data_IF_184515028692
#
_entry.id   IF_184515028692
#
_cell.length_a   1.000
_cell.length_b   1.000
_cell.length_c   1.000
_cell.angle_alpha   90.00
_cell.angle_beta   90.00
_cell.angle_gamma   90.00
#
_symmetry.space_group_name_H-M   'P 1'
#
loop_
_entity.id
_entity.type
_entity.pdbx_description
1 polymer ?
#
# COMPACT_ATOMS: atom_id res chain seq x y z
N UNK A 1 -4.46 -16.80 -15.31
CA UNK A 1 -5.98 -15.80 -15.50
C UNK A 1 -6.34 -14.90 -14.23
N UNK A 2 -7.02 -14.29 -14.47
CA UNK A 2 -7.86 -13.99 -13.27
C UNK A 2 -9.22 -14.40 -13.08
N UNK A 3 -9.19 -14.60 -11.63
CA UNK A 3 -10.59 -15.41 -11.39
C UNK A 3 -11.24 -14.59 -10.05
N UNK A 4 -12.04 -14.53 -10.50
CA UNK A 4 -12.96 -13.33 -9.86
C UNK A 4 -14.20 -14.09 -7.91
N UNK A 5 -13.23 -13.59 -7.32
CA UNK A 5 -13.07 -14.31 -6.20
C UNK A 5 -15.00 -13.55 -5.28
N UNK A 6 -15.54 -12.20 -5.99
CA UNK A 6 -16.58 -12.49 -5.53
C UNK A 6 -17.76 -13.05 -6.11
N UNK A 7 -17.60 -13.48 -7.65
CA UNK A 7 -18.09 -14.48 -8.54
C UNK A 7 -18.13 -15.99 -7.77
N UNK A 8 -17.00 -16.21 -7.37
CA UNK A 8 -16.57 -18.16 -6.40
C UNK A 8 -17.29 -17.72 -5.04
N UNK A 9 -17.28 -16.58 -4.15
CA UNK A 9 -18.09 -16.54 -3.11
C UNK A 9 -19.38 -16.40 -2.83
N UNK A 10 -19.91 -16.38 -3.92
CA UNK A 10 -21.54 -16.44 -4.42
C UNK A 10 -22.18 -17.51 -4.80
N UNK A 11 -21.04 -18.44 -5.01
CA UNK A 11 -21.44 -19.57 -5.20
C UNK A 11 -21.67 -20.84 -3.92
N UNK A 12 -21.18 -20.21 -3.27
CA UNK A 12 -21.35 -20.11 -1.67
C UNK A 12 -22.00 -19.67 -0.06
N UNK A 13 -22.45 -18.15 -0.66
CA UNK A 13 -22.73 -17.01 0.32
C UNK A 13 -23.76 -16.33 -0.35
N UNK A 14 -24.85 -16.42 0.08
CA UNK A 14 -26.03 -15.84 -0.68
C UNK A 14 -26.61 -14.31 0.00
N UNK A 15 -26.11 -14.17 1.15
CA UNK A 15 -26.03 -13.11 2.21
C UNK A 15 -25.35 -12.14 1.72
N UNK A 16 -25.72 -10.95 1.18
CA UNK A 16 -25.13 -9.59 0.67
C UNK A 16 -24.35 -9.01 1.84
N UNK A 17 -24.93 -9.59 2.97
CA UNK A 17 -24.08 -8.32 3.82
C UNK A 17 -22.91 -9.33 4.24
N UNK A 18 -23.41 -10.59 4.46
CA UNK A 18 -22.01 -11.55 4.90
C UNK A 18 -20.47 -11.11 3.56
N UNK A 19 -21.39 -11.18 2.81
CA UNK A 19 -20.40 -10.89 1.54
C UNK A 19 -19.89 -10.25 1.52
N UNK A 20 -20.35 -8.58 1.97
CA UNK A 20 -19.00 -7.01 1.76
C UNK A 20 -18.68 -7.33 3.36
N UNK A 21 -18.86 -8.46 4.42
CA UNK A 21 -17.89 -7.96 5.72
C UNK A 21 -17.39 -8.55 5.28
N UNK A 22 -16.60 -10.10 4.44
CA UNK A 22 -15.72 -10.50 4.25
C UNK A 22 -14.91 -9.78 3.47
N UNK A 23 -15.26 -9.21 2.16
CA UNK A 23 -14.82 -8.38 1.16
C UNK A 23 -13.92 -7.58 2.08
N UNK A 24 -14.95 -6.41 2.41
CA UNK A 24 -14.57 -5.40 2.93
C UNK A 24 -12.52 -5.28 3.68
N UNK A 25 -12.48 -6.53 4.82
CA UNK A 25 -11.13 -6.09 5.81
C UNK A 25 -9.87 -6.86 4.25
N UNK A 26 -10.42 -7.45 3.81
CA UNK A 26 -9.25 -8.36 2.36
C UNK A 26 -8.82 -7.39 1.07
N UNK A 27 -9.99 -6.72 0.89
CA UNK A 27 -9.88 -5.36 -0.53
C UNK A 27 -9.07 -4.47 0.12
N UNK A 28 -9.36 -3.67 1.23
CA UNK A 28 -8.77 -3.01 1.88
C UNK A 28 -7.42 -3.31 2.21
N UNK A 29 -6.74 -4.49 2.55
CA UNK A 29 -4.98 -4.82 2.67
C UNK A 29 -4.63 -5.35 1.16
N UNK A 30 -5.82 -5.79 -0.23
CA UNK A 30 -4.74 -6.22 -0.91
C UNK A 30 -5.50 -6.47 -2.17
N UNK A 31 -6.72 -5.12 -2.44
CA UNK A 31 -6.97 -5.31 -3.98
C UNK A 31 -6.40 -3.77 -4.91
N UNK A 32 -6.08 -4.36 -6.08
CA UNK A 32 -5.82 -3.27 -6.77
C UNK A 32 -6.97 -3.27 -7.43
N UNK A 33 -7.85 -3.72 -7.84
CA UNK A 33 -8.94 -3.48 -8.23
C UNK A 33 -10.37 -3.28 -7.98
N UNK A 34 -11.01 -2.50 -8.48
CA UNK A 34 -12.50 -1.72 -8.14
C UNK A 34 -13.51 -2.90 -8.14
N UNK A 35 -14.57 -3.10 -6.69
CA UNK A 35 -15.12 -3.70 -6.70
C UNK A 35 -15.33 -5.28 -6.36
N UNK A 36 -13.94 -5.15 -6.62
CA UNK A 36 -13.40 -7.47 -6.54
C UNK A 36 -11.92 -7.73 -6.38
N UNK A 37 -11.59 -8.61 -6.35
CA UNK A 37 -10.01 -9.50 -5.95
C UNK A 37 -10.20 -10.83 -6.97
N UNK A 38 -8.76 -10.90 -7.55
CA UNK A 38 -8.51 -11.97 -7.93
C UNK A 38 -8.29 -13.06 -6.68
N UNK A 39 -9.43 -14.40 -6.73
CA UNK A 39 -9.24 -15.22 -5.99
C UNK A 39 -8.35 -16.14 -5.31
N UNK A 40 -7.48 -16.33 -6.08
CA UNK A 40 -6.36 -16.66 -5.49
C UNK A 40 -5.79 -15.53 -4.41
N UNK A 41 -5.84 -14.68 -4.48
CA UNK A 41 -5.10 -13.33 -3.32
C UNK A 41 -6.30 -13.66 -2.95
N UNK A 42 -7.49 -13.11 -2.87
CA UNK A 42 -8.47 -13.18 -1.44
C UNK A 42 -8.29 -14.54 -0.67
N UNK A 43 -8.00 -15.60 -1.20
CA UNK A 43 -7.75 -16.72 -0.11
C UNK A 43 -6.31 -16.46 0.48
N UNK A 44 -5.19 -16.09 0.20
CA UNK A 44 -4.39 -15.64 0.78
C UNK A 44 -4.70 -14.58 1.65
N UNK A 45 -5.07 -13.37 1.29
CA UNK A 45 -5.72 -12.24 2.34
C UNK A 45 -6.44 -12.92 3.71
N UNK A 46 -7.37 -13.49 3.35
CA UNK A 46 -8.70 -14.06 4.37
C UNK A 46 -7.75 -15.22 5.02
N UNK A 47 -6.96 -15.76 4.70
CA UNK A 47 -6.11 -16.81 5.31
C UNK A 47 -5.62 -15.81 6.60
N UNK A 48 -4.32 -14.91 6.13
CA UNK A 48 -3.99 -14.01 6.76
C UNK A 48 -4.44 -13.37 8.38
N UNK A 49 -5.95 -12.62 7.40
CA UNK A 49 -6.58 -11.67 8.06
C UNK A 49 -7.77 -12.68 9.15
N UNK A 50 -8.50 -13.74 8.69
CA UNK A 50 -8.99 -13.83 9.71
C UNK A 50 -8.59 -15.58 10.30
N UNK A 51 -7.87 -16.37 9.50
CA UNK A 51 -7.30 -17.49 10.51
C UNK A 51 -5.89 -17.33 10.84
N UNK A 52 -4.79 -16.46 10.72
CA UNK A 52 -3.51 -16.27 11.38
C UNK A 52 -3.70 -15.05 12.01
N UNK A 53 -4.30 -13.75 11.81
CA UNK A 53 -4.24 -12.45 12.54
C UNK A 53 -3.46 -11.76 12.04
N UNK A 54 -2.98 -10.35 12.72
CA UNK A 54 -2.00 -9.58 12.77
C UNK A 54 -0.77 -9.48 13.36
N UNK A 55 -0.15 -9.32 13.11
CA UNK A 55 1.45 -9.24 13.81
C UNK A 55 1.78 -7.85 13.37
N UNK A 56 2.63 -7.03 14.79
CA UNK A 56 3.62 -5.97 14.78
C UNK A 56 4.87 -6.08 15.21
N UNK A 57 6.27 -5.38 15.01
CA UNK A 57 7.20 -5.76 15.57
C UNK A 57 6.99 -4.46 16.61
N UNK A 58 7.50 -4.40 17.69
CA UNK A 58 7.44 -3.57 18.35
C UNK A 58 7.56 -2.00 17.56
N UNK A 59 9.13 -2.03 17.31
CA UNK A 59 9.56 -0.74 16.71
C UNK A 59 9.18 -0.39 15.32
N UNK A 60 8.00 -1.52 15.10
CA UNK A 60 7.66 -1.12 13.78
C UNK A 60 8.32 -1.44 12.31
N UNK A 61 8.19 -1.56 11.24
CA UNK A 61 8.52 -2.16 9.95
C UNK A 61 10.41 -1.79 9.82
N UNK A 62 10.62 -0.68 10.33
CA UNK A 62 12.14 -0.58 10.68
C UNK A 62 13.14 -1.79 10.98
N UNK A 63 12.34 -2.53 11.67
CA UNK A 63 13.22 -3.73 12.20
C UNK A 63 13.31 -4.89 10.99
N UNK A 64 12.60 -5.03 10.38
CA UNK A 64 12.35 -5.83 9.19
C UNK A 64 13.86 -5.50 8.33
N UNK A 65 13.46 -4.06 7.61
CA UNK A 65 14.35 -3.59 7.12
C UNK A 65 15.83 -3.20 7.66
N UNK A 66 15.83 -3.13 9.07
CA UNK A 66 17.13 -3.33 9.18
C UNK A 66 17.40 -4.74 8.97
N UNK A 67 16.89 -6.09 9.66
CA UNK A 67 18.10 -7.15 9.47
C UNK A 67 18.34 -7.46 8.04
N UNK A 68 16.87 -6.97 6.75
CA UNK A 68 17.11 -7.01 5.69
C UNK A 68 18.13 -6.47 4.86
N UNK A 69 18.56 -4.82 5.25
CA UNK A 69 19.62 -4.33 4.91
C UNK A 69 21.29 -5.09 5.28
N UNK A 70 21.08 -5.40 6.83
CA UNK A 70 22.10 -6.02 7.28
C UNK A 70 22.57 -7.71 6.27
N UNK A 71 21.78 -8.43 5.92
CA UNK A 71 21.70 -9.74 5.35
C UNK A 71 21.92 -9.50 3.91
N UNK A 72 22.15 -8.21 3.39
CA UNK A 72 21.95 -7.63 2.10
C UNK A 72 23.26 -6.99 2.17
N UNK A 73 23.63 -6.57 2.82
CA UNK A 73 25.25 -6.04 2.93
C UNK A 73 25.97 -6.88 3.05
N UNK A 74 26.05 -8.03 3.95
CA UNK A 74 26.65 -9.41 4.10
C UNK A 74 26.82 -10.08 3.25
N UNK A 75 25.93 -10.46 2.08
CA UNK A 75 26.12 -11.07 0.82
C UNK A 75 27.00 -10.14 -0.32
N UNK A 76 27.03 -9.12 0.44
CA UNK A 76 28.15 -8.21 -0.81
C UNK A 76 27.16 -6.91 -1.60
N UNK A 77 25.74 -6.96 -1.36
CA UNK A 77 25.30 -5.81 -1.70
C UNK A 77 25.62 -4.68 -1.28
N UNK A 78 25.30 -3.43 -2.42
CA UNK A 78 25.85 -2.22 -2.50
C UNK A 78 23.95 -1.66 -2.61
N UNK A 79 23.59 -1.19 -1.50
CA UNK A 79 22.65 0.27 -1.67
C UNK A 79 23.14 1.64 -2.09
N UNK A 80 22.74 2.47 -3.10
CA UNK A 80 22.81 3.54 -2.98
C UNK A 80 21.51 4.50 -2.60
N UNK A 81 21.81 5.06 -1.67
CA UNK A 81 20.61 6.17 -1.55
C UNK A 81 20.49 7.30 -2.38
N UNK A 82 19.74 7.75 -2.65
CA UNK A 82 19.37 9.22 -3.12
C UNK A 82 19.83 9.31 -4.55
N UNK A 83 19.75 8.17 -4.92
CA UNK A 83 19.89 7.75 -6.91
C UNK A 83 18.76 7.20 -7.35
N UNK A 84 18.22 7.81 -8.24
CA UNK A 84 17.04 7.25 -8.83
C UNK A 84 17.44 6.90 -9.88
N UNK A 85 17.18 6.06 -11.14
CA UNK A 85 16.87 5.50 -12.05
C UNK A 85 16.66 6.70 -13.59
N UNK A 86 16.67 7.52 -14.08
CA UNK A 86 16.45 7.93 -14.92
C UNK A 86 16.17 7.77 -15.77
N UNK A 87 16.31 6.56 -16.12
CA UNK A 87 16.27 6.20 -17.74
C UNK A 87 16.70 4.62 -17.73
N UNK A 88 16.23 3.97 -18.67
CA UNK A 88 16.87 2.87 -18.90
C UNK A 88 16.76 2.27 -20.50
N UNK A 89 17.93 2.41 -21.00
CA UNK A 89 18.69 2.49 -22.04
C UNK A 89 18.50 0.70 -22.80
N UNK A 90 17.36 0.77 -23.76
CA UNK A 90 17.07 -0.26 -24.76
C UNK A 90 17.86 -0.31 -26.03
N UNK A 91 18.59 -0.96 -25.77
CA UNK A 91 19.13 -1.86 -27.86
C UNK A 91 18.99 -3.34 -27.86
N UNK A 92 18.28 -3.61 -28.80
CA UNK A 92 18.12 -4.74 -29.47
C UNK A 92 17.42 -5.30 -28.29
N UNK A 93 16.33 -5.28 -28.09
CA UNK A 93 15.97 -6.19 -27.15
C UNK A 93 15.90 -6.59 -25.62
N UNK A 94 17.06 -5.64 -25.31
CA UNK A 94 17.65 -5.74 -23.84
C UNK A 94 17.96 -4.55 -23.51
N UNK A 95 17.73 -4.58 -22.01
CA UNK A 95 18.20 -3.39 -20.95
C UNK A 95 19.70 -3.19 -21.44
N UNK A 96 20.41 -2.00 -21.74
CA UNK A 96 21.95 -1.97 -21.95
C UNK A 96 22.83 -1.29 -20.70
N UNK A 97 22.23 -0.04 -20.58
CA UNK A 97 22.34 0.84 -19.28
C UNK A 97 21.27 1.25 -18.69
N UNK A 98 21.48 1.62 -17.43
CA UNK A 98 20.61 2.40 -16.53
C UNK A 98 21.26 3.76 -16.42
N UNK A 99 21.08 4.88 -16.95
CA UNK A 99 21.40 6.57 -16.63
C UNK A 99 20.51 6.55 -15.07
N UNK A 100 21.84 7.07 -14.54
CA UNK A 100 20.99 7.47 -12.96
C UNK A 100 20.70 8.91 -13.18
N UNK A 101 19.89 9.78 -12.47
CA UNK A 101 19.79 11.00 -11.96
C UNK A 101 21.04 12.00 -11.41
N UNK A 102 22.34 11.41 -11.26
CA UNK A 102 23.45 12.13 -11.57
C UNK A 102 23.59 12.16 -12.96
N UNK A 103 23.54 11.48 -13.92
CA UNK A 103 24.24 11.56 -15.05
C UNK A 103 25.11 10.13 -15.14
N UNK A 104 25.51 9.36 -13.98
CA UNK A 104 26.00 8.09 -14.41
C UNK A 104 25.61 7.16 -14.59
N UNK A 105 26.46 6.16 -15.56
CA UNK A 105 25.84 5.09 -16.36
C UNK A 105 26.16 3.99 -15.70
N UNK A 106 25.28 3.25 -15.16
CA UNK A 106 24.98 1.71 -15.07
C UNK A 106 24.77 0.43 -15.81
N UNK A 107 25.64 -0.64 -15.91
CA UNK A 107 25.59 -1.59 -17.15
C UNK A 107 25.23 -2.26 -15.61
N UNK A 108 24.79 -3.67 -16.14
CA UNK A 108 24.11 -5.13 -15.83
C UNK A 108 23.63 -6.07 -16.60
N UNK A 109 23.81 -7.62 -16.28
CA UNK A 109 23.32 -8.67 -17.05
C UNK A 109 21.96 -8.28 -16.60
N UNK A 110 21.43 -8.09 -15.82
CA UNK A 110 20.20 -8.44 -15.21
C UNK A 110 19.41 -7.13 -14.59
N UNK A 111 18.38 -6.97 -14.59
CA UNK A 111 17.28 -5.77 -13.97
C UNK A 111 16.45 -6.13 -13.40
N UNK A 112 16.32 -5.97 -11.93
CA UNK A 112 14.78 -6.03 -11.42
C UNK A 112 14.65 -5.37 -10.72
N UNK A 113 12.88 -4.47 -11.29
CA UNK A 113 12.39 -2.93 -11.24
C UNK A 113 11.31 -3.24 -10.11
N UNK A 114 11.33 -3.22 -9.05
CA UNK A 114 10.46 -2.85 -8.11
C UNK A 114 9.34 -1.51 -8.04
N UNK A 115 9.84 -0.49 -8.72
CA UNK A 115 9.12 0.57 -8.74
C UNK A 115 7.50 1.09 -9.48
N UNK A 116 7.02 -0.29 -10.23
CA UNK A 116 6.05 -0.48 -10.54
C UNK A 116 6.26 -1.00 -12.30
N UNK A 117 4.72 -1.61 -12.75
CA UNK A 117 5.00 -1.64 -14.58
C UNK A 117 4.74 -0.50 -14.90
N UNK A 118 3.78 0.25 -14.80
CA UNK A 118 3.81 1.51 -15.93
C UNK A 118 5.01 2.65 -15.48
N UNK A 119 5.23 2.49 -14.31
CA UNK A 119 6.94 3.46 -13.90
C UNK A 119 8.06 2.76 -14.44
N UNK A 120 8.04 1.81 -14.76
CA UNK A 120 9.09 1.17 -15.12
C UNK A 120 9.38 1.33 -16.31
N UNK A 121 7.91 0.96 -17.10
CA UNK A 121 7.63 1.40 -19.02
C UNK A 121 8.33 3.00 -19.34
N UNK A 122 7.71 3.50 -18.08
CA UNK A 122 8.10 5.49 -18.74
C UNK A 122 9.80 5.31 -18.29
N UNK A 123 10.53 4.24 -17.57
CA UNK A 123 11.56 4.41 -17.74
C UNK A 123 12.48 4.21 -18.83
N UNK A 124 12.27 3.35 -19.75
CA UNK A 124 12.15 2.52 -20.85
C UNK A 124 12.42 3.62 -21.89
N UNK A 125 13.49 3.72 -22.57
CA UNK A 125 14.32 4.60 -23.80
C UNK A 125 14.58 3.53 -24.77
N UNK A 126 13.59 3.11 -25.98
CA UNK A 126 13.53 2.70 -27.24
C UNK A 126 13.89 3.62 -28.45
N UNK A 127 15.23 3.36 -29.17
CA UNK A 127 14.96 3.75 -30.31
C UNK A 127 13.80 4.06 -31.35
N UNK A 128 12.97 2.31 -31.06
CA UNK A 128 12.23 2.40 -32.14
C UNK A 128 10.68 1.20 -31.50
N UNK A 129 10.44 1.53 -29.94
CA UNK A 129 9.15 0.55 -30.24
C UNK A 129 7.86 1.61 -28.94
N UNK A 130 7.21 1.26 -28.96
CA UNK A 130 6.21 2.08 -28.29
C UNK A 130 6.57 2.10 -26.97
N UNK A 131 6.34 2.66 -26.03
CA UNK A 131 6.66 2.29 -24.20
C UNK A 131 5.10 0.89 -24.03
N UNK A 132 5.60 0.12 -23.32
CA UNK A 132 4.82 -1.07 -22.80
C UNK A 132 3.38 -0.04 -22.13
N UNK A 133 2.23 -0.21 -22.62
CA UNK A 133 0.79 0.75 -22.14
C UNK A 133 0.42 0.34 -20.78
N UNK A 134 1.23 0.04 -19.62
CA UNK A 134 0.63 -0.20 -18.64
C UNK A 134 0.35 0.87 -17.82
N UNK A 135 -1.14 0.37 -17.81
CA UNK A 135 -2.42 1.60 -17.12
C UNK A 135 -1.68 1.41 -15.26
N UNK A 136 -1.61 2.92 -15.07
CA UNK A 136 -1.50 2.70 -13.33
C UNK A 136 -2.83 2.69 -12.58
N UNK A 137 -2.90 2.02 -11.76
CA UNK A 137 -3.54 1.63 -10.74
C UNK A 137 -4.56 2.72 -10.32
N UNK A 138 -5.70 2.85 -9.81
CA UNK A 138 -7.10 3.49 -9.70
C UNK A 138 -7.03 4.01 -8.25
N UNK A 139 -7.17 3.13 -7.54
CA UNK A 139 -7.44 3.01 -6.11
C UNK A 139 -6.29 3.28 -5.22
N UNK A 140 -6.49 5.03 -4.62
CA UNK A 140 -5.77 5.57 -3.60
C UNK A 140 -6.39 5.57 -2.13
N UNK A 141 -5.38 5.74 -1.22
CA UNK A 141 -6.09 6.53 0.26
C UNK A 141 -5.62 7.56 0.41
N UNK A 142 -6.16 8.14 1.18
CA UNK A 142 -5.80 9.05 2.67
C UNK A 142 -5.19 8.36 3.92
N UNK A 143 -4.46 8.78 4.88
CA UNK A 143 -4.51 8.24 6.00
C UNK A 143 -4.65 9.31 6.71
N UNK A 144 -5.36 9.19 8.24
CA UNK A 144 -5.25 9.84 8.93
C UNK A 144 -4.42 9.67 10.39
N UNK A 145 -3.31 10.56 10.64
CA UNK A 145 -2.16 10.10 11.68
C UNK A 145 -2.85 10.71 12.95
N UNK A 146 -3.20 10.28 14.14
CA UNK A 146 -3.05 11.08 15.32
C UNK A 146 -2.24 11.04 16.33
N UNK A 147 -1.53 11.84 16.91
CA UNK A 147 -0.29 11.17 18.07
C UNK A 147 -1.25 11.98 19.40
N UNK A 148 -1.36 10.94 20.78
CA UNK A 148 -1.91 11.43 21.66
C UNK A 148 -1.01 11.53 22.85
N UNK A 149 -1.21 12.16 23.89
CA UNK A 149 -0.18 12.19 25.28
C UNK A 149 -0.22 11.15 25.83
N UNK A 150 -1.87 10.34 25.67
CA UNK A 150 -1.85 9.19 26.49
C UNK A 150 -2.20 8.26 25.72
N UNK A 151 -2.43 7.06 26.54
CA UNK A 151 -2.39 5.68 25.92
C UNK A 151 -4.03 5.69 25.22
N UNK A 152 -4.36 4.89 24.70
CA UNK A 152 -5.78 4.62 23.62
C UNK A 152 -6.63 4.24 24.71
N UNK A 153 -6.50 3.28 25.49
CA UNK A 153 -7.20 2.74 26.76
C UNK A 153 -7.47 3.92 27.37
N UNK A 154 -6.92 5.01 27.82
CA UNK A 154 -7.48 6.18 28.88
C UNK A 154 -8.88 6.96 28.04
N UNK A 155 -8.80 6.56 26.45
CA UNK A 155 -10.66 6.88 26.18
C UNK A 155 -11.54 5.96 26.08
N UNK A 156 -11.02 4.57 26.31
CA UNK A 156 -11.83 3.72 26.38
C UNK A 156 -11.48 2.69 24.79
N UNK A 157 -10.51 3.05 24.28
CA UNK A 157 -10.64 2.41 23.14
C UNK A 157 -9.02 1.34 22.94
N UNK A 158 -9.19 0.45 24.26
CA UNK A 158 -7.79 -0.54 24.93
C UNK A 158 -7.86 -1.94 24.46
N UNK A 159 -8.87 -2.31 23.49
CA UNK A 159 -9.39 -3.30 23.52
C UNK A 159 -8.97 -3.97 21.85
N UNK A 160 -9.16 -3.10 20.48
CA UNK A 160 -9.32 -3.69 18.82
C UNK A 160 -7.57 -2.41 18.68
N UNK A 161 -7.54 -3.65 17.63
CA UNK A 161 -6.07 -3.14 17.23
C UNK A 161 -6.37 -1.85 16.10
N UNK A 162 -7.48 -2.96 15.15
CA UNK A 162 -8.06 -2.95 14.10
C UNK A 162 -9.50 -3.18 13.99
N UNK A 163 -9.80 -2.20 13.12
CA UNK A 163 -11.52 -2.03 13.15
C UNK A 163 -11.64 -2.06 11.85
N UNK A 164 -12.09 -2.76 11.12
CA UNK A 164 -12.73 -2.57 9.78
C UNK A 164 -14.49 -2.18 9.82
N UNK A 165 -14.48 -1.02 8.67
CA UNK A 165 -15.59 0.34 9.03
C UNK A 165 -16.43 0.35 7.54
N UNK A 166 -17.86 -0.26 7.21
CA UNK A 166 -18.49 0.49 6.09
C UNK A 166 -20.02 1.22 7.21
N UNK A 167 -20.21 2.30 6.64
CA UNK A 167 -21.71 3.13 6.96
C UNK A 167 -22.37 2.92 5.46
N UNK A 168 -22.41 2.43 4.85
CA UNK A 168 -23.01 2.10 3.75
C UNK A 168 -23.81 1.01 3.70
N UNK A 169 -25.45 1.06 3.16
CA UNK A 169 -26.21 0.00 2.60
C UNK A 169 -25.20 -1.34 2.17
N UNK A 170 -24.17 -1.09 1.10
CA UNK A 170 -23.14 -1.78 0.48
C UNK A 170 -21.82 -1.52 0.44
N UNK A 171 -21.21 -1.96 0.79
CA UNK A 171 -19.57 -1.88 0.78
C UNK A 171 -19.24 -1.63 -0.66
N UNK A 172 -18.82 -1.07 -0.89
CA UNK A 172 -18.27 -0.05 -2.57
C UNK A 172 -16.41 0.24 -2.43
N UNK A 173 -15.78 -0.45 -3.06
CA UNK A 173 -14.62 -0.34 -2.97
C UNK A 173 -14.00 0.29 -4.02
N UNK A 174 -14.20 1.29 -4.47
CA UNK A 174 -13.79 1.95 -5.70
C UNK A 174 -13.60 3.64 -5.21
N UNK A 175 -12.74 4.07 -6.68
CA UNK A 175 -12.00 5.26 -6.40
C UNK A 175 -13.39 6.20 -6.39
N UNK A 176 -13.20 7.01 -5.24
CA UNK A 176 -14.28 7.57 -5.37
C UNK A 176 -14.36 9.07 -6.06
N UNK A 177 -15.80 9.28 -6.60
CA UNK A 177 -16.07 10.99 -6.88
C UNK A 177 -15.57 11.93 -6.35
N UNK A 178 -16.09 12.51 -5.33
CA UNK A 178 -15.11 12.85 -4.14
C UNK A 178 -12.98 12.85 -3.82
N UNK A 179 -12.76 13.48 -3.33
CA UNK A 179 -11.79 14.11 -3.05
C UNK A 179 -11.59 12.39 -2.12
N UNK A 180 -12.71 12.16 -0.87
CA UNK A 180 -11.71 11.39 0.05
C UNK A 180 -13.27 10.32 0.16
N UNK A 181 -13.44 9.43 0.00
CA UNK A 181 -14.97 8.45 0.62
C UNK A 181 -14.66 8.21 2.17
N UNK A 182 -15.52 8.54 3.25
CA UNK A 182 -14.82 8.36 4.32
C UNK A 182 -15.69 7.30 5.26
N UNK A 183 -16.90 7.10 4.42
CA UNK A 183 -17.99 6.08 4.84
C UNK A 183 -17.49 4.80 5.21
N UNK A 184 -16.56 3.96 4.89
CA UNK A 184 -15.64 3.22 4.76
C UNK A 184 -14.35 3.26 5.43
N UNK A 185 -13.57 2.25 6.05
CA UNK A 185 -11.96 2.43 6.01
C UNK A 185 -11.38 1.24 7.37
N UNK A 186 -10.07 1.77 7.67
CA UNK A 186 -9.55 0.77 8.55
C UNK A 186 -9.16 2.00 9.58
N UNK A 187 -9.46 1.51 10.98
CA UNK A 187 -8.91 2.33 11.83
C UNK A 187 -8.12 1.03 12.42
N UNK A 188 -6.65 2.15 12.75
CA UNK A 188 -5.45 1.14 13.12
C UNK A 188 -4.96 1.68 14.66
N UNK A 189 -4.93 0.95 15.84
CA UNK A 189 -4.64 1.37 17.20
C UNK A 189 -3.68 0.43 17.46
N UNK A 190 -2.22 0.97 17.29
CA UNK A 190 -0.92 0.60 17.45
C UNK A 190 -0.82 -0.33 18.59
N UNK A 191 -0.98 0.41 19.75
CA UNK A 191 -0.65 0.48 21.15
C UNK A 191 -1.38 -0.71 21.67
N UNK A 192 -2.56 -1.10 20.93
CA UNK A 192 -3.21 -2.32 21.55
C UNK A 192 -2.96 -3.99 20.88
N UNK A 193 -1.78 -3.81 20.09
CA UNK A 193 -0.89 -4.74 20.01
C UNK A 193 -0.22 -5.34 21.43
N UNK A 194 0.13 -6.87 21.17
CA UNK A 194 0.93 -7.47 22.34
C UNK A 194 2.25 -7.09 22.28
N UNK A 195 3.17 -6.51 23.08
CA UNK A 195 4.14 -6.39 22.97
C UNK A 195 5.05 -7.06 23.90
N UNK A 196 4.25 -7.39 24.98
CA UNK A 196 4.76 -8.21 25.76
C UNK A 196 4.62 -7.30 27.18
N UNK A 197 4.64 -7.83 28.48
CA UNK A 197 4.30 -6.58 29.76
C UNK A 197 5.24 -5.77 30.39
N UNK A 198 6.45 -5.69 29.50
CA UNK A 198 7.90 -4.46 29.47
C UNK A 198 7.59 -3.84 28.72
N UNK A 199 7.19 -3.58 27.45
CA UNK A 199 6.66 -3.07 26.34
C UNK A 199 5.39 -1.91 25.93
N UNK A 200 5.68 -0.92 25.71
CA UNK A 200 4.31 -0.24 25.72
C UNK A 200 4.76 1.04 24.59
N UNK A 201 4.19 1.78 23.61
CA UNK A 201 4.86 2.66 23.09
C UNK A 201 4.46 4.10 23.31
N UNK A 202 5.35 4.89 23.71
CA UNK A 202 5.55 6.01 24.58
C UNK A 202 4.34 6.65 24.82
N UNK A 203 3.66 6.89 23.04
CA UNK A 203 2.61 7.96 22.98
C UNK A 203 1.72 6.93 22.44
N UNK A 204 -0.25 7.52 22.79
CA UNK A 204 -0.69 7.13 21.89
C UNK A 204 -0.96 7.65 20.59
N UNK A 205 -1.47 6.38 19.59
CA UNK A 205 -1.58 6.28 18.12
C UNK A 205 -2.78 6.16 17.58
N UNK A 206 -3.65 6.53 17.02
CA UNK A 206 -5.18 6.87 16.20
C UNK A 206 -4.85 6.85 14.87
N UNK A 207 -4.89 5.55 14.07
CA UNK A 207 -4.75 6.26 12.61
C UNK A 207 -6.15 5.53 11.79
N UNK A 208 -6.71 6.05 10.58
CA UNK A 208 -7.33 5.56 9.92
C UNK A 208 -7.13 6.35 8.60
N UNK A 209 -7.41 4.93 7.71
CA UNK A 209 -7.75 5.13 6.38
C UNK A 209 -8.39 4.83 5.79
N UNK A 210 -8.73 5.75 4.18
CA UNK A 210 -10.43 5.52 3.42
C UNK A 210 -9.71 5.41 2.20
N UNK A 211 -10.77 5.19 1.22
CA UNK A 211 -10.30 5.25 -0.43
C UNK A 211 -10.70 6.94 -0.79
N UNK A 212 -9.51 7.09 -1.60
CA UNK A 212 -9.23 8.64 -1.76
C UNK A 212 -9.47 8.77 -3.46
N UNK A 213 -9.48 9.37 -4.11
CA UNK A 213 -9.02 9.91 -5.91
C UNK A 213 -8.05 10.87 -5.96
N UNK A 214 -6.83 10.28 -6.25
CA UNK A 214 -6.25 11.24 -6.85
C UNK A 214 -5.96 12.60 -7.65
N UNK A 215 -7.08 12.35 -8.25
CA UNK A 215 -7.58 13.22 -9.81
C UNK A 215 -7.96 14.60 -9.00
N UNK A 216 -8.44 14.39 -7.80
CA UNK A 216 -9.04 15.50 -6.92
C UNK A 216 -7.85 16.17 -6.02
N UNK A 217 -6.57 15.29 -5.77
CA UNK A 217 -6.00 16.23 -5.23
C UNK A 217 -4.50 16.58 -5.64
N UNK A 218 -4.24 15.65 -7.08
CA UNK A 218 -2.98 16.11 -7.55
C UNK A 218 -2.48 17.25 -8.08
N UNK A 219 -3.85 18.26 -8.70
CA UNK A 219 -3.37 19.36 -9.01
C UNK A 219 -4.02 20.78 -8.22
N UNK A 220 -4.15 20.53 -6.98
CA UNK A 220 -4.61 21.62 -6.16
C UNK A 220 -3.97 22.80 -5.76
N UNK A 221 -4.02 23.82 -6.23
CA UNK A 221 -3.02 24.84 -5.23
C UNK A 221 -2.63 24.67 -3.81
N UNK A 222 -1.80 25.20 -3.29
CA UNK A 222 -1.11 24.44 -2.04
C UNK A 222 -1.80 25.18 -0.92
N UNK A 223 -2.19 26.47 -0.73
CA UNK A 223 -3.44 26.80 0.26
C UNK A 223 -4.71 25.89 0.56
N UNK A 224 -5.22 25.48 -0.85
CA UNK A 224 -6.54 24.78 -1.19
C UNK A 224 -5.93 23.06 -0.49
N UNK A 225 -4.87 22.95 -0.85
CA UNK A 225 -4.48 21.37 -0.79
C UNK A 225 -4.27 21.51 0.79
N UNK A 226 -3.76 22.57 1.34
CA UNK A 226 -3.58 22.44 3.07
C UNK A 226 -5.16 22.81 3.60
N UNK A 227 -6.16 23.66 2.96
CA UNK A 227 -7.34 23.78 3.90
C UNK A 227 -8.20 22.53 3.27
N UNK A 228 -8.34 21.59 2.58
CA UNK A 228 -8.61 20.51 2.00
C UNK A 228 -8.30 19.42 3.28
N UNK A 229 -7.00 19.07 3.34
CA UNK A 229 -6.27 18.49 4.20
C UNK A 229 -6.47 18.02 5.67
N UNK A 230 -7.10 19.48 6.15
CA UNK A 230 -7.34 19.80 7.51
C UNK A 230 -9.29 19.25 7.40
N UNK A 231 -9.32 19.94 6.23
CA UNK A 231 -10.96 19.48 6.24
C UNK A 231 -11.63 18.21 6.53
N UNK A 232 -10.83 17.07 5.51
CA UNK A 232 -10.61 15.80 4.96
C UNK A 232 -10.43 15.34 6.33
N UNK A 233 -9.31 15.15 6.79
CA UNK A 233 -8.79 14.96 8.54
C UNK A 233 -9.60 14.97 9.51
N UNK A 234 -10.97 16.07 9.19
CA UNK A 234 -11.76 16.09 9.98
C UNK A 234 -13.00 15.46 9.98
N UNK A 235 -13.34 14.92 8.81
CA UNK A 235 -14.36 14.43 8.44
C UNK A 235 -14.03 13.05 8.66
N UNK A 236 -12.67 12.49 8.04
CA UNK A 236 -12.18 11.06 8.43
C UNK A 236 -12.28 10.62 9.88
N UNK A 237 -12.17 11.88 10.94
CA UNK A 237 -11.84 11.45 12.29
C UNK A 237 -13.02 11.15 12.98
N UNK A 238 -14.20 12.09 12.31
CA UNK A 238 -15.29 11.72 12.92
C UNK A 238 -16.04 10.63 12.34
N UNK A 239 -16.09 10.27 11.10
CA UNK A 239 -16.41 8.89 10.66
C UNK A 239 -15.91 7.87 11.53
N UNK A 240 -15.06 7.61 11.44
CA UNK A 240 -13.99 6.42 12.39
C UNK A 240 -14.63 6.43 13.96
N UNK A 241 -14.65 7.39 14.69
CA UNK A 241 -14.79 7.67 15.92
C UNK A 241 -16.29 7.11 15.99
N UNK A 242 -17.28 6.97 15.30
CA UNK A 242 -18.55 6.47 15.58
C UNK A 242 -18.38 4.86 15.89
N UNK A 243 -17.47 3.88 15.43
CA UNK A 243 -17.44 2.91 15.66
C UNK A 243 -16.71 2.17 16.43
N UNK A 244 -16.20 3.30 17.41
CA UNK A 244 -15.02 3.24 18.36
C UNK A 244 -16.42 3.39 19.53
N UNK A 245 -16.05 2.93 20.83
CA UNK A 245 -16.55 3.06 22.08
C UNK A 245 -16.74 4.60 22.36
N UNK A 246 -17.67 5.33 23.12
CA UNK A 246 -17.92 6.78 23.08
C UNK A 246 -17.05 7.27 24.31
N UNK A 247 -16.18 8.27 23.73
CA UNK A 247 -15.52 8.96 25.59
C UNK A 247 -15.94 9.13 26.26
N UNK A 248 -15.45 9.04 27.43
CA UNK A 248 -15.46 9.35 28.63
C UNK A 248 -15.93 10.70 28.59
N UNK A 249 -15.43 11.60 28.03
CA UNK A 249 -15.79 13.38 28.10
C UNK A 249 -15.60 13.60 26.60
N UNK A 250 -16.32 14.31 25.97
CA UNK A 250 -16.52 14.67 24.75
C UNK A 250 -15.82 15.59 23.93
N UNK A 251 -14.30 15.94 24.81
CA UNK A 251 -13.98 16.87 24.04
C UNK A 251 -12.26 16.21 24.40
N UNK A 252 -12.08 14.82 25.19
CA UNK A 252 -10.74 14.30 25.59
C UNK A 252 -10.37 13.89 24.36
N UNK A 253 -10.70 13.67 23.14
CA UNK A 253 -9.80 13.28 22.26
C UNK A 253 -9.23 14.33 21.41
N UNK A 254 -9.55 15.79 21.74
CA UNK A 254 -8.92 16.72 20.92
C UNK A 254 -7.82 17.50 22.57
N UNK A 255 -8.47 17.33 23.64
CA UNK A 255 -6.97 17.88 24.43
C UNK A 255 -5.88 16.97 24.42
N UNK A 256 -6.28 15.29 23.91
CA UNK A 256 -5.13 14.34 23.88
C UNK A 256 -4.40 14.62 23.35
N UNK A 257 -4.25 15.56 21.94
CA UNK A 257 -3.80 14.99 20.67
C UNK A 257 -2.95 16.23 20.32
N UNK A 258 -1.85 15.98 20.50
CA UNK A 258 -0.67 16.05 20.55
C UNK A 258 -0.11 16.87 19.20
N UNK A 259 -0.02 15.98 17.83
CA UNK A 259 -0.27 16.65 16.94
C UNK A 259 -1.01 15.48 15.75
N UNK A 260 -1.07 15.71 14.44
CA UNK A 260 -2.00 15.28 13.55
C UNK A 260 -0.90 15.64 12.47
N UNK A 261 -1.61 14.41 11.39
CA UNK A 261 -1.09 14.08 10.26
C UNK A 261 -1.77 13.64 9.12
N UNK A 262 -2.00 13.83 7.91
CA UNK A 262 -2.99 13.05 6.94
C UNK A 262 -1.86 12.56 5.88
N UNK A 263 -1.65 11.60 5.48
CA UNK A 263 -1.08 10.94 4.11
C UNK A 263 -2.01 11.16 2.75
N UNK A 264 -1.65 11.85 2.01
CA UNK A 264 -3.02 11.93 0.88
C UNK A 264 -2.43 11.05 -0.57
N UNK A 265 -3.11 10.85 -1.74
CA UNK A 265 -2.75 10.68 -3.34
C UNK A 265 -1.68 11.18 -3.18
N UNK A 266 -1.49 12.50 -3.19
CA UNK A 266 -0.56 13.50 -3.38
C UNK A 266 0.89 12.77 -2.46
N UNK A 267 0.72 13.20 -1.59
CA UNK A 267 1.77 12.56 -0.60
C UNK A 267 2.37 10.97 -1.04
N UNK A 268 1.38 10.74 -0.97
CA UNK A 268 1.89 8.69 -1.87
C UNK A 268 2.45 9.11 -3.33
N UNK A 269 2.61 9.76 -4.03
CA UNK A 269 3.05 9.83 -5.38
C UNK A 269 4.34 11.05 -5.37
N UNK A 270 4.65 11.62 -4.42
CA UNK A 270 5.50 12.16 -3.83
C UNK A 270 6.91 10.98 -3.36
N UNK A 271 6.05 10.48 -2.56
CA UNK A 271 7.93 9.73 -1.82
C UNK A 271 7.49 8.31 -2.54
N UNK A 272 6.73 7.58 -3.29
CA UNK A 272 6.91 5.97 -3.18
C UNK A 272 6.97 6.45 -4.76
N UNK A 273 7.03 7.58 -5.46
CA UNK A 273 6.74 7.26 -7.01
C UNK A 273 5.61 6.76 -7.89
N UNK A 274 4.95 6.19 -7.30
CA UNK A 274 3.55 5.35 -7.31
C UNK A 274 2.56 6.17 -8.34
N UNK A 275 2.45 6.27 -9.76
CA UNK A 275 1.74 7.03 -10.68
C UNK A 275 0.11 7.28 -10.22
N UNK A 276 -0.59 8.34 -10.27
CA UNK A 276 -1.82 8.46 -9.93
C UNK A 276 -2.19 8.06 -8.58
N UNK A 277 -0.74 7.95 -7.06
CA UNK A 277 -0.81 7.94 -6.01
C UNK A 277 -1.34 6.13 -5.51
N UNK A 278 -1.31 5.01 -6.53
CA UNK A 278 -1.99 3.82 -6.80
C UNK A 278 -1.21 2.89 -5.28
N UNK A 279 -2.21 2.89 -4.27
CA UNK A 279 -1.49 2.40 -2.91
C UNK A 279 -1.16 0.22 -3.97
N UNK A 280 -1.32 0.12 -4.40
CA UNK A 280 -1.57 -1.50 -4.76
C UNK A 280 -0.83 -2.12 -6.33
N UNK A 281 -0.53 -1.09 -7.06
CA UNK A 281 0.25 -0.77 -8.20
C UNK A 281 -0.90 -0.80 -9.30
N UNK A 282 -0.49 -1.60 -10.18
CA UNK A 282 -1.32 -1.77 -11.51
C UNK A 282 -2.38 -2.66 -11.25
N UNK A 283 -3.91 -2.76 -11.72
CA UNK A 283 -4.88 -3.60 -11.65
C UNK A 283 -4.38 -5.05 -11.84
N UNK A 284 -3.88 -4.96 -13.28
CA UNK A 284 -2.95 -5.90 -14.25
C UNK A 284 -2.19 -6.18 -13.25
N UNK A 285 -1.75 -7.88 -12.83
CA UNK A 285 0.03 -8.22 -12.76
C UNK A 285 0.04 -8.94 -13.20
N UNK A 286 1.50 -8.68 -13.74
CA UNK A 286 2.65 -9.20 -14.38
C UNK A 286 3.33 -10.64 -13.35
N UNK A 287 2.48 -11.64 -13.52
CA UNK A 287 2.82 -13.11 -12.55
C UNK A 287 3.82 -13.31 -13.08
N UNK A 288 4.76 -12.57 -13.68
CA UNK A 288 5.98 -13.76 -14.62
C UNK A 288 6.70 -12.62 -14.46
N UNK A 289 6.69 -11.55 -14.12
CA UNK A 289 7.75 -10.26 -13.93
C UNK A 289 8.42 -9.95 -15.16
N UNK A 290 8.41 -10.71 -16.56
CA UNK A 290 8.45 -10.73 -17.65
C UNK A 290 8.48 -9.34 -18.63
N UNK A 291 9.17 -8.67 -19.44
CA UNK A 291 8.77 -7.47 -20.05
C UNK A 291 9.11 -7.49 -20.94
N UNK A 292 9.03 -6.70 -22.29
CA UNK A 292 9.51 -6.84 -23.36
C UNK A 292 10.88 -7.25 -23.80
N UNK A 293 11.74 -6.58 -22.39
CA UNK A 293 12.98 -6.89 -22.63
C UNK A 293 13.67 -7.73 -21.77
N UNK A 294 14.92 -8.54 -22.89
CA UNK A 294 14.92 -10.09 -22.45
C UNK A 294 15.91 -10.11 -20.66
N UNK A 295 16.40 -9.02 -20.28
CA UNK A 295 17.08 -9.01 -18.93
C UNK A 295 16.24 -7.94 -18.36
N UNK A 296 15.41 -7.75 -18.44
CA UNK A 296 14.56 -6.72 -17.56
C UNK A 296 13.14 -6.97 -17.09
N UNK A 297 13.18 -7.18 -15.61
CA UNK A 297 12.20 -8.19 -14.84
C UNK A 297 11.51 -6.92 -13.95
N UNK A 298 10.08 -7.87 -13.88
CA UNK A 298 9.09 -7.12 -12.64
C UNK A 298 9.32 -7.64 -11.34
N UNK A 299 9.64 -7.04 -10.04
CA UNK A 299 9.27 -7.42 -8.63
C UNK A 299 8.30 -6.20 -8.19
N UNK A 300 8.27 -6.86 -6.73
CA UNK A 300 6.91 -6.26 -5.79
C UNK A 300 5.35 -6.31 -6.29
N UNK A 301 5.24 -5.04 -5.86
CA UNK A 301 3.75 -4.85 -6.46
C UNK A 301 2.80 -5.03 -7.44
N UNK A 302 3.56 -5.31 -8.59
CA UNK A 302 2.98 -5.13 -9.93
C UNK A 302 3.38 -6.70 -10.44
N UNK A 303 4.12 -7.43 -10.01
CA UNK A 303 4.02 -9.11 -10.05
C UNK A 303 3.11 -10.15 -9.31
N UNK A 304 2.38 -9.05 -8.45
CA UNK A 304 1.15 -9.94 -7.80
C UNK A 304 1.26 -10.24 -6.03
N UNK A 305 2.30 -10.30 -5.52
CA UNK A 305 2.56 -9.97 -3.92
C UNK A 305 2.68 -8.82 -3.30
N UNK A 306 1.44 -8.11 -2.41
CA UNK A 306 1.29 -7.36 -1.84
C UNK A 306 2.02 -7.43 -0.60
N UNK A 307 1.98 -6.03 0.06
CA UNK A 307 2.76 -5.59 0.84
C UNK A 307 4.27 -6.15 1.75
N UNK A 308 4.90 -5.97 2.69
CA UNK A 308 6.49 -5.90 2.68
C UNK A 308 6.79 -7.36 2.79
N UNK A 309 5.84 -8.15 3.30
CA UNK A 309 6.29 -9.92 3.33
C UNK A 309 6.00 -10.05 1.43
N UNK A 310 4.83 -9.50 1.42
CA UNK A 310 4.83 -10.26 -0.28
C UNK A 310 5.63 -9.83 -1.64
N UNK A 311 6.19 -8.03 -1.35
CA UNK A 311 7.66 -7.64 -1.99
C UNK A 311 8.61 -8.80 -2.25
N UNK A 312 8.90 -9.04 -0.71
CA UNK A 312 10.11 -9.73 -0.32
C UNK A 312 10.18 -11.26 -1.23
N UNK A 313 9.13 -11.31 -0.99
CA UNK A 313 8.48 -12.68 -1.77
C UNK A 313 8.34 -12.81 -3.26
N UNK A 314 8.22 -11.57 -3.70
CA UNK A 314 8.07 -11.81 -4.95
C UNK A 314 9.68 -11.27 -5.31
N UNK A 315 10.63 -10.70 -5.07
CA UNK A 315 12.00 -10.81 -5.29
C UNK A 315 12.80 -11.50 -5.59
N UNK A 316 12.34 -12.42 -4.08
CA UNK A 316 13.06 -13.92 -3.86
C UNK A 316 12.83 -14.71 -5.54
N UNK A 317 11.45 -14.60 -5.96
CA UNK A 317 10.55 -15.57 -7.04
C UNK A 317 11.32 -15.20 -8.48
N UNK A 318 11.14 -13.76 -8.55
CA UNK A 318 11.45 -13.70 -9.45
C UNK A 318 13.33 -13.34 -9.99
N UNK A 319 14.15 -13.45 -8.74
CA UNK A 319 15.96 -13.58 -8.93
C UNK A 319 15.78 -15.21 -9.17
N UNK A 320 14.94 -15.84 -8.30
CA UNK A 320 15.06 -17.79 -8.22
C UNK A 320 14.79 -17.91 -10.25
N UNK A 321 13.37 -17.70 -10.83
CA UNK A 321 13.06 -17.98 -11.79
C UNK A 321 13.98 -17.57 -12.86
N UNK A 322 14.39 -16.20 -12.96
CA UNK A 322 14.69 -15.71 -14.23
C UNK A 322 16.75 -15.36 -14.50
N UNK A 323 17.06 -15.55 -12.77
CA UNK A 323 18.38 -15.32 -12.60
C UNK A 323 19.05 -16.54 -12.42
N UNK A 324 19.05 -17.16 -11.04
CA UNK A 324 19.61 -18.09 -11.06
C UNK A 324 19.56 -19.66 -11.29
N UNK A 325 18.37 -19.74 -11.98
CA UNK A 325 17.66 -21.23 -12.71
C UNK A 325 17.80 -21.44 -14.14
N UNK A 326 18.89 -20.50 -14.44
CA UNK A 326 19.99 -20.16 -15.63
C UNK A 326 20.75 -20.96 -15.37
N UNK A 327 21.02 -21.99 -14.86
CA UNK A 327 22.19 -23.17 -15.05
C UNK A 327 21.72 -24.57 -15.84
#
# INVERSE_FOLDING_TARGET
AYVSAREVVRRHLTDPLLEDMLFCPVMYYGSATEHDMDFGQFVIMFKALFLEGFARPFEGVRVILRVLLEKYRAAGGERRMKTGVKHIVAREGRATELVLDSGEHVTADHVLSSIGAPETARLVQSGHHAAPTATPGRLSFVETITILDRQPAALGWGSDTIIFFNDSPRFDYARPSDQVDPRSGVICIPNNFDFGPERALSEGIFRCTCLANYDRWAHLPEDVYRADKQRWYAAVQASARRFLPPLPEADLFSRATVTTDMFTPRTITKFTGHLAGAIYGAAEKNRQGRTELSNLYLCGTDQGFLGIVGAMLSGISMANLHILQKG
#
